data_IF_671466782176
#
_entry.id   IF_671466782176
#
_cell.length_a   1.000
_cell.length_b   1.000
_cell.length_c   1.000
_cell.angle_alpha   90.00
_cell.angle_beta   90.00
_cell.angle_gamma   90.00
#
_symmetry.space_group_name_H-M   'P 1'
#
loop_
_entity.id
_entity.type
_entity.pdbx_description
1 polymer ?
#
# COMPACT_ATOMS: atom_id res chain seq x y z
N UNK A 1 8.95 -61.75 -27.92
CA UNK A 1 7.95 -60.80 -26.62
C UNK A 1 8.57 -59.21 -26.80
N UNK A 2 8.09 -58.31 -27.40
CA UNK A 2 8.71 -57.03 -27.35
C UNK A 2 7.96 -55.82 -26.77
N UNK A 3 9.13 -55.80 -25.55
CA UNK A 3 9.08 -54.54 -24.35
C UNK A 3 9.42 -53.43 -25.27
N UNK A 4 8.31 -52.52 -25.08
CA UNK A 4 8.29 -51.11 -25.89
C UNK A 4 8.42 -50.50 -24.50
N UNK A 5 9.54 -49.99 -23.81
CA UNK A 5 9.57 -49.45 -23.01
C UNK A 5 9.06 -48.00 -23.22
N UNK A 6 8.25 -47.48 -22.36
CA UNK A 6 7.68 -46.20 -21.82
C UNK A 6 8.75 -45.09 -22.02
N UNK A 7 9.06 -44.49 -22.89
CA UNK A 7 9.66 -43.07 -22.18
C UNK A 7 8.85 -42.12 -21.64
N UNK A 8 8.39 -42.06 -20.41
CA UNK A 8 8.15 -41.51 -19.49
C UNK A 8 8.60 -39.95 -20.14
N UNK A 9 7.59 -38.96 -20.78
CA UNK A 9 8.39 -37.38 -20.86
C UNK A 9 8.52 -37.28 -19.17
N UNK A 10 9.63 -36.80 -19.08
CA UNK A 10 10.26 -35.95 -18.17
C UNK A 10 10.17 -34.72 -18.54
N UNK A 11 9.18 -33.92 -18.44
CA UNK A 11 8.99 -32.90 -18.85
C UNK A 11 9.38 -32.01 -17.73
N UNK A 12 10.33 -31.25 -18.10
CA UNK A 12 11.09 -30.06 -17.17
C UNK A 12 10.20 -28.81 -16.75
N UNK A 13 9.35 -29.99 -15.71
CA UNK A 13 8.34 -28.63 -14.79
C UNK A 13 9.62 -27.62 -13.78
N UNK A 14 10.55 -28.34 -13.63
CA UNK A 14 11.46 -27.16 -12.98
C UNK A 14 11.90 -26.16 -13.37
N UNK A 15 12.29 -26.45 -15.08
CA UNK A 15 12.30 -25.38 -16.10
C UNK A 15 11.26 -23.93 -15.99
N UNK A 16 10.13 -24.34 -15.84
CA UNK A 16 9.11 -23.72 -16.28
C UNK A 16 8.87 -22.38 -14.71
N UNK A 17 9.31 -22.66 -13.71
CA UNK A 17 9.59 -22.62 -12.60
C UNK A 17 10.77 -21.81 -12.27
N UNK A 18 12.02 -21.74 -12.85
CA UNK A 18 13.16 -21.02 -12.73
C UNK A 18 12.86 -19.84 -13.14
N UNK A 19 13.68 -18.91 -12.03
CA UNK A 19 13.88 -17.65 -12.74
C UNK A 19 13.89 -16.67 -13.96
N UNK A 20 12.75 -17.02 -14.91
CA UNK A 20 12.96 -16.50 -15.94
C UNK A 20 12.51 -15.22 -16.14
N UNK A 21 13.17 -14.24 -16.57
CA UNK A 21 12.35 -13.17 -17.44
C UNK A 21 11.49 -13.39 -18.14
N UNK A 22 10.44 -12.83 -17.58
CA UNK A 22 9.45 -12.62 -18.87
C UNK A 22 9.15 -11.36 -18.98
N UNK A 23 9.06 -10.98 -20.56
CA UNK A 23 8.40 -9.96 -21.00
C UNK A 23 6.81 -9.64 -20.91
N UNK A 24 6.19 -8.78 -20.07
CA UNK A 24 5.15 -8.33 -20.54
C UNK A 24 4.74 -7.12 -20.76
N UNK A 25 3.97 -6.60 -21.95
CA UNK A 25 3.94 -5.46 -22.46
C UNK A 25 5.66 -4.72 -22.27
N UNK A 26 6.41 -5.07 -23.01
CA UNK A 26 8.03 -4.31 -22.72
C UNK A 26 8.10 -4.07 -21.14
N UNK A 27 8.31 -4.72 -20.19
CA UNK A 27 8.20 -4.54 -19.22
C UNK A 27 8.77 -6.03 -18.54
N UNK A 28 10.57 -5.75 -18.04
CA UNK A 28 10.72 -7.32 -17.43
C UNK A 28 10.42 -7.57 -16.18
N UNK A 29 9.96 -8.93 -16.30
CA UNK A 29 9.32 -9.38 -15.18
C UNK A 29 10.07 -10.92 -14.64
N UNK A 30 10.75 -10.91 -13.62
CA UNK A 30 11.39 -11.66 -12.82
C UNK A 30 10.04 -12.22 -12.38
N UNK A 31 10.30 -13.97 -11.96
CA UNK A 31 9.67 -14.77 -11.64
C UNK A 31 10.15 -16.04 -10.57
N UNK A 32 9.85 -16.18 -9.75
CA UNK A 32 9.95 -16.47 -8.26
C UNK A 32 9.04 -17.41 -7.49
N UNK A 33 9.07 -18.76 -7.75
CA UNK A 33 8.00 -19.38 -6.76
C UNK A 33 8.35 -19.38 -5.55
N UNK A 34 8.12 -18.41 -4.65
CA UNK A 34 8.06 -18.44 -3.23
C UNK A 34 7.09 -17.34 -2.83
N UNK A 35 6.83 -17.36 -1.59
CA UNK A 35 5.51 -16.15 -0.90
C UNK A 35 6.09 -15.23 -1.20
N UNK A 36 5.34 -14.16 -1.24
CA UNK A 36 6.24 -12.47 -1.00
C UNK A 36 7.07 -11.88 0.64
N UNK A 37 6.68 -13.00 1.50
CA UNK A 37 7.40 -12.63 2.47
C UNK A 37 8.61 -13.49 2.47
N UNK A 38 8.53 -15.00 1.87
CA UNK A 38 9.77 -15.82 1.71
C UNK A 38 10.83 -14.70 1.03
N UNK A 39 10.17 -14.30 -0.35
CA UNK A 39 10.95 -13.73 -1.52
C UNK A 39 11.68 -12.38 -0.62
N UNK A 40 10.95 -11.58 -0.01
CA UNK A 40 11.49 -10.19 0.91
C UNK A 40 12.46 -11.00 1.85
N UNK A 41 12.57 -11.64 2.95
CA UNK A 41 13.21 -12.26 3.48
C UNK A 41 14.20 -13.09 3.04
N UNK A 42 14.55 -13.30 1.91
CA UNK A 42 15.40 -14.17 1.11
C UNK A 42 16.41 -13.07 0.07
N UNK A 43 16.02 -11.45 0.29
CA UNK A 43 16.64 -10.60 -0.37
C UNK A 43 17.44 -9.83 0.47
N UNK A 44 18.77 -9.35 0.93
CA UNK A 44 19.62 -8.91 1.42
C UNK A 44 19.52 -7.35 1.54
N UNK A 45 19.48 -6.97 -0.01
CA UNK A 45 18.97 -5.63 -0.66
C UNK A 45 17.95 -5.31 -0.18
N UNK A 46 16.89 -5.97 0.41
CA UNK A 46 15.35 -5.64 0.75
C UNK A 46 15.41 -5.67 2.36
N UNK A 47 16.53 -5.79 3.28
CA UNK A 47 16.42 -6.27 4.70
C UNK A 47 15.75 -4.84 5.31
N UNK A 48 15.40 -3.68 5.40
CA UNK A 48 15.16 -2.43 5.73
C UNK A 48 13.98 -2.62 5.53
N UNK A 49 13.35 -2.79 4.22
CA UNK A 49 12.17 -2.69 3.96
C UNK A 49 10.79 -4.43 4.84
N UNK A 50 11.85 -5.22 4.53
CA UNK A 50 11.66 -6.50 5.37
C UNK A 50 11.21 -6.30 6.81
N UNK A 51 12.37 -5.83 7.71
CA UNK A 51 12.38 -5.24 8.88
C UNK A 51 11.35 -4.67 9.13
N UNK A 52 10.39 -3.62 8.24
CA UNK A 52 9.76 -2.69 8.79
C UNK A 52 8.55 -3.31 8.46
N UNK A 53 8.33 -4.32 7.45
CA UNK A 53 7.01 -4.94 7.55
C UNK A 53 6.82 -5.90 8.81
N UNK A 54 7.86 -6.33 9.10
CA UNK A 54 8.22 -7.23 10.40
C UNK A 54 7.79 -6.45 11.75
N UNK A 55 8.63 -5.67 11.72
CA UNK A 55 8.45 -4.89 13.29
C UNK A 55 6.96 -3.90 13.49
N UNK A 56 6.83 -3.84 12.35
CA UNK A 56 5.11 -2.67 12.02
C UNK A 56 3.88 -4.06 12.44
N UNK A 57 4.19 -5.07 12.27
CA UNK A 57 3.57 -6.60 12.10
C UNK A 57 2.54 -6.82 10.78
N UNK A 58 2.82 -6.08 10.10
CA UNK A 58 1.90 -6.36 8.54
C UNK A 58 2.57 -6.86 8.00
N UNK A 59 3.85 -7.63 8.17
CA UNK A 59 4.11 -9.14 7.49
C UNK A 59 3.11 -10.28 8.17
N UNK A 60 2.81 -9.90 9.50
CA UNK A 60 2.17 -11.01 10.02
C UNK A 60 0.71 -11.45 9.36
N UNK A 61 0.08 -9.87 9.31
CA UNK A 61 -1.20 -9.47 8.99
C UNK A 61 -1.25 -10.14 7.14
N UNK A 62 -0.07 -9.70 6.30
CA UNK A 62 -0.34 -10.61 5.14
C UNK A 62 -0.48 -11.69 5.21
N UNK A 63 0.33 -12.54 5.94
CA UNK A 63 0.51 -13.78 6.07
C UNK A 63 -1.28 -14.59 6.73
N UNK A 64 -1.43 -13.83 7.30
CA UNK A 64 -3.23 -14.19 8.27
C UNK A 64 -3.91 -14.13 7.01
N UNK A 65 -3.79 -13.35 6.33
CA UNK A 65 -4.77 -12.52 4.76
C UNK A 65 -4.92 -13.84 3.95
N UNK A 66 -4.18 -13.90 3.65
CA UNK A 66 -4.01 -15.15 2.44
C UNK A 66 -4.53 -15.41 1.14
N UNK A 67 -4.50 -13.27 0.57
CA UNK A 67 -4.38 -12.87 -0.32
C UNK A 67 -3.39 -12.65 -1.32
N UNK A 68 -4.04 -12.10 -2.19
CA UNK A 68 -2.63 -11.30 -3.82
C UNK A 68 -2.36 -10.51 -3.30
N UNK A 69 -1.29 -9.59 -3.62
CA UNK A 69 -0.54 -8.33 -2.85
C UNK A 69 -0.03 -7.75 -4.24
N UNK A 70 0.25 -6.72 -4.12
CA UNK A 70 0.61 -5.66 -4.75
C UNK A 70 1.77 -4.91 -3.37
N UNK A 71 2.94 -5.23 -3.86
CA UNK A 71 3.96 -4.29 -2.34
C UNK A 71 4.91 -4.27 -3.44
N UNK A 72 5.42 -2.90 -2.51
CA UNK A 72 6.11 -1.51 -3.52
C UNK A 72 7.46 -2.11 -1.84
N UNK A 73 8.26 -1.81 -2.83
CA UNK A 73 9.59 -1.85 -1.80
C UNK A 73 10.93 -0.81 -2.59
N UNK A 74 11.44 -0.46 -0.97
CA UNK A 74 13.03 0.29 -1.75
C UNK A 74 14.61 -0.52 -1.22
N UNK A 75 15.27 -0.41 -1.73
CA UNK A 75 16.57 -0.97 -2.00
C UNK A 75 16.96 0.17 -0.84
N UNK A 76 17.41 -1.23 0.03
CA UNK A 76 18.80 -0.65 1.27
C UNK A 76 19.61 0.69 0.66
N UNK A 77 20.07 0.67 -0.45
CA UNK A 77 20.84 1.62 -1.26
C UNK A 77 19.97 2.77 -1.10
N UNK A 78 19.01 2.90 -1.26
CA UNK A 78 17.83 3.82 -1.39
C UNK A 78 17.11 4.09 -0.01
N UNK A 79 17.29 3.68 0.80
CA UNK A 79 16.47 3.41 2.03
C UNK A 79 17.03 4.48 3.12
N UNK A 80 17.80 4.84 2.87
CA UNK A 80 18.74 5.69 3.55
C UNK A 80 18.04 6.71 4.52
N UNK A 81 18.25 6.53 5.83
CA UNK A 81 18.00 8.05 6.71
C UNK A 81 16.77 8.61 7.25
N UNK A 82 15.85 7.80 7.08
CA UNK A 82 14.19 8.60 7.40
C UNK A 82 13.79 8.07 8.93
N UNK A 83 14.60 9.08 9.69
CA UNK A 83 14.19 8.56 11.56
C UNK A 83 12.25 9.23 11.03
N UNK A 84 11.67 7.37 11.21
CA UNK A 84 10.58 7.61 11.16
C UNK A 84 9.93 7.34 12.42
N UNK A 85 8.59 8.13 12.99
CA UNK A 85 8.12 7.95 14.90
C UNK A 85 7.95 6.57 14.68
N UNK A 86 7.20 6.10 15.71
CA UNK A 86 6.62 4.38 15.73
C UNK A 86 5.00 5.03 14.87
N UNK A 87 4.66 5.55 14.98
CA UNK A 87 3.43 6.08 14.63
C UNK A 87 3.42 5.89 13.05
N UNK A 88 4.37 6.54 12.62
CA UNK A 88 4.61 7.16 11.39
C UNK A 88 5.26 5.83 10.73
N UNK A 89 6.07 4.81 10.85
CA UNK A 89 6.20 3.41 10.59
C UNK A 89 4.98 2.59 10.00
N UNK A 90 4.01 2.50 11.05
CA UNK A 90 3.02 1.55 10.49
C UNK A 90 2.92 2.40 9.54
N UNK A 91 2.30 3.72 9.60
CA UNK A 91 1.44 4.00 8.55
C UNK A 91 2.17 3.71 7.13
N UNK A 92 4.20 4.08 7.13
CA UNK A 92 4.47 3.97 6.07
C UNK A 92 4.76 2.28 5.75
N UNK A 93 4.54 1.58 6.28
CA UNK A 93 4.49 -0.36 6.02
C UNK A 93 3.24 -0.31 5.17
N UNK A 94 2.08 0.21 5.70
CA UNK A 94 1.04 0.11 5.76
C UNK A 94 0.99 1.02 4.23
N UNK A 95 1.07 2.02 3.43
CA UNK A 95 1.34 2.90 2.29
C UNK A 95 2.12 2.23 0.94
N UNK A 96 2.66 0.91 1.81
CA UNK A 96 3.42 -0.02 0.18
C UNK A 96 3.27 -0.94 -0.03
N UNK A 97 1.78 -1.45 0.96
CA UNK A 97 1.20 -2.75 0.48
C UNK A 97 -0.54 -2.31 0.19
N UNK A 98 -1.28 -2.87 -1.03
CA UNK A 98 -2.19 -2.92 -1.77
C UNK A 98 -2.53 -4.22 -1.65
N UNK A 99 -3.87 -4.97 -1.45
CA UNK A 99 -4.40 -6.27 -0.98
C UNK A 99 -5.46 -6.15 -2.64
N UNK A 100 -4.70 -5.82 -3.77
CA UNK A 100 -5.05 -6.26 -5.26
C UNK A 100 -3.62 -6.20 -5.56
N UNK A 101 -3.64 -7.64 -6.03
CA UNK A 101 -2.46 -8.05 -7.31
C UNK A 101 -2.64 -7.50 -8.33
N UNK A 102 -1.82 -6.40 -8.88
CA UNK A 102 -1.19 -5.75 -9.91
C UNK A 102 -0.55 -6.20 -10.82
N UNK A 103 -1.21 -6.63 -11.81
CA UNK A 103 0.33 -6.88 -13.00
C UNK A 103 0.70 -5.58 -13.85
N UNK A 104 2.08 -5.84 -14.59
CA UNK A 104 2.23 -4.54 -14.99
C UNK A 104 1.63 -4.61 -16.71
N UNK A 105 0.73 -5.62 -16.85
CA UNK A 105 -0.55 -5.51 -18.18
C UNK A 105 -1.89 -5.24 -17.55
N UNK A 106 -2.05 -5.34 -16.11
CA UNK A 106 -3.18 -4.35 -15.61
C UNK A 106 -2.94 -2.97 -15.46
N UNK A 107 -2.02 -2.39 -14.89
CA UNK A 107 -1.50 -1.76 -14.82
C UNK A 107 -2.12 -0.15 -15.76
N UNK A 108 -2.97 0.80 -15.40
CA UNK A 108 -3.07 1.82 -16.45
C UNK A 108 -2.90 2.94 -16.02
N UNK A 109 -1.89 4.06 -16.90
CA UNK A 109 -2.10 5.20 -17.14
C UNK A 109 -3.11 6.00 -16.05
N UNK A 110 -3.07 6.50 -14.84
CA UNK A 110 -3.96 7.50 -14.23
C UNK A 110 -4.97 6.70 -13.46
N UNK A 111 -4.50 5.58 -13.33
CA UNK A 111 -4.97 4.64 -12.53
C UNK A 111 -4.83 4.70 -10.99
N UNK A 112 -5.76 4.81 -10.12
CA UNK A 112 -5.76 4.64 -8.58
C UNK A 112 -5.48 3.65 -7.77
N UNK A 113 -4.64 3.36 -7.03
CA UNK A 113 -4.45 1.80 -6.50
C UNK A 113 -4.60 2.58 -4.96
N UNK A 114 -5.70 1.73 -4.10
CA UNK A 114 -6.27 1.99 -2.34
C UNK A 114 -4.97 0.96 -2.07
N UNK A 115 -4.33 1.55 -0.99
CA UNK A 115 -3.30 0.95 0.04
C UNK A 115 -3.93 0.87 1.41
N UNK A 116 -3.11 -0.24 1.86
CA UNK A 116 -3.60 -0.92 3.37
C UNK A 116 -3.69 0.43 4.41
N UNK A 117 -2.88 1.67 4.16
CA UNK A 117 -3.26 3.03 4.71
C UNK A 117 -4.32 3.72 4.58
N UNK A 118 -5.20 3.05 3.96
CA UNK A 118 -6.68 3.79 3.44
C UNK A 118 -6.15 4.97 2.38
N UNK A 119 -5.05 4.98 2.01
CA UNK A 119 -4.53 6.30 1.01
C UNK A 119 -4.99 5.81 -0.51
N UNK A 120 -4.95 6.94 -1.00
CA UNK A 120 -4.37 6.12 -2.80
C UNK A 120 -3.38 6.99 -3.10
N UNK A 121 -2.94 5.80 -4.45
CA UNK A 121 -1.69 6.25 -4.90
C UNK A 121 -1.95 6.12 -6.36
N UNK A 122 -1.34 7.07 -7.30
CA UNK A 122 -1.50 7.10 -8.85
C UNK A 122 -0.28 6.44 -9.70
N UNK A 123 -0.72 5.55 -10.42
CA UNK A 123 -0.53 5.51 -11.33
C UNK A 123 0.19 6.27 -12.63
N UNK A 124 1.54 5.84 -12.84
CA UNK A 124 1.68 6.67 -14.21
C UNK A 124 2.44 5.45 -15.14
N UNK A 125 2.30 5.17 -16.55
CA UNK A 125 2.63 4.14 -16.92
C UNK A 125 2.70 4.54 -18.34
N UNK A 126 3.94 4.94 -18.82
CA UNK A 126 4.60 5.75 -20.23
C UNK A 126 5.05 4.20 -20.96
N UNK A 127 4.71 4.98 -22.07
CA UNK A 127 5.07 3.91 -23.37
C UNK A 127 5.94 4.93 -24.10
N UNK A 128 7.23 4.71 -24.47
CA UNK A 128 8.44 5.57 -25.10
C UNK A 128 8.53 5.17 -26.41
N UNK A 129 8.73 6.19 -27.38
CA UNK A 129 9.31 5.78 -28.73
C UNK A 129 10.03 4.41 -29.15
N UNK A 130 11.00 3.94 -27.99
CA UNK A 130 11.67 2.42 -28.42
C UNK A 130 10.34 1.36 -28.01
N UNK A 131 9.36 1.52 -27.76
CA UNK A 131 8.71 0.51 -27.22
C UNK A 131 9.03 -0.15 -25.69
N UNK A 132 9.97 0.95 -24.87
CA UNK A 132 9.92 0.47 -23.40
C UNK A 132 8.76 1.26 -22.85
N UNK A 133 8.19 0.40 -21.57
CA UNK A 133 7.52 0.76 -20.91
C UNK A 133 8.37 1.20 -19.38
N UNK A 134 7.64 2.36 -19.17
CA UNK A 134 8.51 3.35 -17.77
C UNK A 134 6.76 2.86 -16.95
N UNK A 135 6.95 2.29 -15.31
CA UNK A 135 5.96 2.77 -14.78
C UNK A 135 6.43 3.31 -13.25
N UNK A 136 5.46 4.30 -12.70
CA UNK A 136 5.54 5.06 -11.71
C UNK A 136 4.85 4.88 -10.56
N UNK A 137 5.08 5.32 -9.59
CA UNK A 137 3.66 4.93 -8.40
C UNK A 137 3.78 6.09 -8.16
N UNK A 138 3.19 7.11 -7.81
CA UNK A 138 3.28 9.03 -7.04
C UNK A 138 4.17 9.72 -7.88
N UNK A 139 4.54 9.34 -9.17
CA UNK A 139 6.02 9.85 -9.66
C UNK A 139 7.20 9.02 -9.68
N UNK A 140 7.18 8.20 -8.36
CA UNK A 140 8.44 7.28 -7.73
C UNK A 140 8.51 6.09 -8.78
N UNK A 141 9.28 6.11 -9.61
CA UNK A 141 9.77 5.63 -10.51
C UNK A 141 9.99 3.72 -10.12
N UNK A 142 9.56 2.67 -10.71
CA UNK A 142 9.43 1.36 -10.87
C UNK A 142 11.27 0.79 -11.30
N UNK A 143 12.02 0.21 -10.68
CA UNK A 143 13.46 -0.05 -11.24
C UNK A 143 13.27 -1.53 -11.58
N UNK A 144 12.41 -2.38 -10.30
CA UNK A 144 12.57 -4.40 -10.92
C UNK A 144 11.00 -4.40 -10.97
N UNK A 145 10.17 -5.53 -11.44
CA UNK A 145 9.29 -6.32 -10.92
C UNK A 145 9.55 -7.60 -10.76
N UNK A 146 9.09 -8.54 -9.79
CA UNK A 146 9.53 -9.29 -9.39
C UNK A 146 7.90 -10.01 -9.53
N UNK A 147 7.51 -11.01 -10.08
CA UNK A 147 6.05 -11.86 -9.43
C UNK A 147 6.14 -12.84 -8.29
N UNK A 148 5.81 -12.65 -7.64
CA UNK A 148 5.65 -14.18 -6.41
C UNK A 148 4.43 -14.87 -6.90
N UNK A 149 4.36 -15.71 -6.17
CA UNK A 149 2.93 -16.87 -5.89
C UNK A 149 1.71 -16.01 -5.14
N UNK A 150 1.97 -15.25 -4.45
CA UNK A 150 0.71 -14.28 -4.24
C UNK A 150 0.92 -13.13 -4.95
N UNK A 151 1.14 -12.85 -5.70
CA UNK A 151 1.36 -10.96 -6.18
C UNK A 151 2.82 -11.09 -6.98
N UNK A 152 2.67 -9.39 -6.70
CA UNK A 152 3.69 -8.75 -7.42
C UNK A 152 4.49 -7.60 -6.36
N UNK A 153 5.53 -7.83 -6.45
CA UNK A 153 6.87 -6.89 -6.19
C UNK A 153 7.47 -5.82 -6.65
N UNK A 154 7.18 -4.80 -6.53
CA UNK A 154 7.91 -3.89 -7.23
C UNK A 154 8.91 -2.64 -6.87
N UNK A 155 10.04 -3.24 -6.59
CA UNK A 155 11.25 -2.32 -6.16
C UNK A 155 11.27 -0.91 -6.69
N UNK A 156 11.02 0.17 -6.29
CA UNK A 156 11.12 1.21 -6.21
C UNK A 156 11.80 2.17 -6.16
N UNK A 157 12.54 2.99 -6.68
CA UNK A 157 13.38 4.39 -6.75
C UNK A 157 13.57 4.86 -5.31
N UNK A 158 12.78 5.19 -4.29
CA UNK A 158 12.24 5.87 -3.43
C UNK A 158 11.22 5.32 -2.84
N UNK A 159 10.93 5.73 -1.16
CA UNK A 159 9.64 5.78 -0.74
C UNK A 159 8.54 5.98 -1.48
N UNK A 160 7.02 5.43 -1.34
CA UNK A 160 6.44 6.02 -2.09
C UNK A 160 5.18 6.73 -0.82
N UNK A 161 5.17 8.31 -0.93
CA UNK A 161 4.37 8.90 -0.31
C UNK A 161 3.20 8.85 -0.72
N UNK A 162 1.92 8.91 0.13
CA UNK A 162 0.78 9.06 -0.17
C UNK A 162 0.41 10.81 0.35
N UNK A 163 -0.34 11.26 -0.48
CA UNK A 163 -0.74 12.49 -0.52
C UNK A 163 -2.04 12.82 0.75
N UNK A 164 -1.40 13.77 1.19
CA UNK A 164 -2.55 14.42 2.53
C UNK A 164 -3.85 14.61 1.63
N UNK A 165 -4.80 14.48 2.62
CA UNK A 165 -6.37 14.62 2.39
C UNK A 165 -6.75 16.54 2.58
N UNK A 166 -7.75 16.79 2.25
CA UNK A 166 -8.01 17.44 2.27
C UNK A 166 -8.37 17.87 3.86
N UNK A 167 -8.59 17.24 4.94
CA UNK A 167 -8.82 17.02 6.44
C UNK A 167 -7.30 17.36 6.64
N UNK A 168 -6.22 16.53 6.54
CA UNK A 168 -5.22 16.79 7.04
C UNK A 168 -4.67 18.20 6.42
N UNK A 169 -4.50 18.48 5.74
CA UNK A 169 -4.25 19.58 5.12
C UNK A 169 -4.19 20.40 5.73
N UNK A 170 -5.82 20.89 6.55
CA UNK A 170 -6.75 21.67 6.89
C UNK A 170 -5.88 21.66 8.82
N UNK A 171 -5.89 20.52 8.69
CA UNK A 171 -5.39 20.46 10.49
C UNK A 171 -3.80 20.61 10.52
N UNK A 172 -3.12 20.58 9.41
CA UNK A 172 -1.50 20.79 9.06
C UNK A 172 -1.23 22.54 9.19
N UNK A 173 -2.34 23.46 9.16
CA UNK A 173 -2.56 24.66 8.92
C UNK A 173 -1.87 25.45 9.44
N UNK A 174 -0.84 26.74 9.23
CA UNK A 174 -0.91 27.65 10.56
C UNK A 174 -1.05 28.22 10.97
N UNK A 175 -0.48 29.33 12.04
CA UNK A 175 -1.60 30.31 12.53
C UNK A 175 -2.29 31.24 12.16
N UNK A 176 -1.98 31.50 10.94
CA UNK A 176 -2.25 32.54 10.28
C UNK A 176 -4.02 31.92 9.98
N UNK A 177 -3.93 30.93 9.98
CA UNK A 177 -5.47 30.31 9.69
C UNK A 177 -5.88 29.25 10.76
N UNK A 178 -5.68 29.81 12.01
CA UNK A 178 -6.35 28.79 13.18
C UNK A 178 -7.25 29.21 13.32
N UNK A 179 -8.32 30.48 13.50
CA UNK A 179 -10.09 30.54 13.48
C UNK A 179 -10.83 29.36 11.97
N UNK A 180 -10.16 29.14 10.70
CA UNK A 180 -11.03 28.38 10.43
C UNK A 180 -10.41 26.89 10.41
N UNK A 181 -9.27 26.95 10.73
CA UNK A 181 -8.62 25.31 11.06
C UNK A 181 -9.50 24.85 12.77
N UNK A 182 -9.59 25.58 13.52
CA UNK A 182 -10.51 25.26 14.74
C UNK A 182 -11.93 25.29 14.49
N UNK A 183 -12.89 25.99 13.71
CA UNK A 183 -13.96 26.03 13.09
C UNK A 183 -14.18 24.51 12.66
N UNK A 184 -13.61 23.83 12.05
CA UNK A 184 -13.34 23.03 11.17
C UNK A 184 -13.27 21.92 12.16
N UNK A 185 -12.35 21.86 13.33
CA UNK A 185 -11.65 20.53 14.38
C UNK A 185 -12.76 20.26 15.22
N UNK A 186 -13.37 21.56 16.29
CA UNK A 186 -14.11 21.52 17.25
C UNK A 186 -15.50 20.40 16.79
N UNK A 187 -15.84 20.32 15.88
CA UNK A 187 -16.41 19.42 15.62
C UNK A 187 -16.05 17.81 15.49
N UNK A 188 -15.19 17.55 15.63
CA UNK A 188 -14.57 16.05 15.68
C UNK A 188 -15.10 15.50 16.89
N UNK A 189 -15.22 14.65 16.31
CA UNK A 189 -15.64 13.14 17.36
C UNK A 189 -15.23 11.77 17.17
N UNK A 190 -14.86 11.14 18.53
CA UNK A 190 -14.08 9.81 18.44
C UNK A 190 -15.19 8.84 18.19
N UNK A 191 -15.53 7.82 17.52
CA UNK A 191 -16.52 7.22 17.34
C UNK A 191 -15.79 6.10 17.12
N UNK A 192 -16.14 5.04 17.66
CA UNK A 192 -16.12 3.37 18.07
C UNK A 192 -15.87 2.77 16.48
N UNK A 193 -14.73 2.08 16.21
CA UNK A 193 -14.62 1.56 14.75
C UNK A 193 -14.97 0.66 14.98
N UNK A 194 -16.01 -0.41 15.22
CA UNK A 194 -16.32 -2.17 15.42
C UNK A 194 -15.27 -2.72 14.26
N UNK A 195 -15.32 -2.49 13.22
CA UNK A 195 -14.21 -3.19 11.91
C UNK A 195 -13.57 -3.42 12.25
N UNK A 196 -12.80 -2.50 12.92
CA UNK A 196 -11.05 -2.09 13.11
C UNK A 196 -10.88 -2.95 14.50
N UNK A 197 -11.71 -2.57 15.21
CA UNK A 197 -11.72 -3.24 16.42
C UNK A 197 -11.76 -4.65 16.80
N UNK A 198 -10.94 -5.49 17.33
CA UNK A 198 -10.65 -6.77 17.89
C UNK A 198 -11.33 -7.45 18.79
N UNK A 199 -12.34 -8.08 19.19
CA UNK A 199 -12.83 -9.19 19.91
C UNK A 199 -11.56 -9.63 20.90
N UNK A 200 -11.44 -9.16 21.95
CA UNK A 200 -10.42 -9.83 23.20
C UNK A 200 -11.22 -10.77 24.18
N UNK A 201 -12.12 -10.88 24.00
CA UNK A 201 -13.13 -11.80 24.84
C UNK A 201 -14.58 -11.58 25.00
N UNK A 202 -15.16 -12.30 26.14
CA UNK A 202 -16.71 -12.24 26.64
C UNK A 202 -16.67 -11.35 28.16
N UNK A 203 -17.80 -10.39 28.36
CA UNK A 203 -17.70 -9.93 29.66
C UNK A 203 -18.46 -10.55 30.40
N UNK A 204 -18.83 -10.60 31.98
CA UNK A 204 -20.07 -11.45 32.58
C UNK A 204 -21.08 -11.67 32.02
N UNK A 205 -21.45 -10.50 31.11
CA UNK A 205 -23.22 -10.69 30.70
C UNK A 205 -23.24 -11.15 29.38
N UNK A 206 -22.11 -11.66 28.91
CA UNK A 206 -22.06 -12.33 27.50
C UNK A 206 -21.74 -11.52 26.56
N UNK A 207 -21.16 -10.19 26.65
CA UNK A 207 -20.78 -9.07 25.96
C UNK A 207 -19.94 -8.88 25.09
N UNK A 208 -19.00 -8.88 24.22
CA UNK A 208 -18.09 -8.45 23.49
C UNK A 208 -17.06 -7.68 24.15
N UNK A 209 -16.15 -7.69 24.51
CA UNK A 209 -14.77 -7.00 24.98
C UNK A 209 -14.10 -6.77 23.88
N UNK A 210 -13.80 -5.76 23.52
CA UNK A 210 -12.81 -5.19 22.87
C UNK A 210 -11.84 -4.52 22.37
N UNK A 211 -10.87 -5.12 21.64
CA UNK A 211 -9.18 -3.78 21.85
C UNK A 211 -9.81 -2.69 20.96
N UNK A 212 -10.35 -1.37 21.68
CA UNK A 212 -11.18 -0.75 20.94
C UNK A 212 -10.08 0.25 20.06
N UNK A 213 -10.64 0.10 18.66
CA UNK A 213 -9.90 1.38 17.81
C UNK A 213 -11.54 2.30 17.86
N UNK A 214 -11.06 3.65 17.55
CA UNK A 214 -11.33 4.38 18.00
C UNK A 214 -10.79 5.55 16.55
N UNK A 215 -12.21 5.86 15.51
CA UNK A 215 -11.82 6.95 14.31
C UNK A 215 -12.45 8.30 15.20
N UNK A 216 -11.54 9.17 14.17
CA UNK A 216 -12.29 10.68 14.27
C UNK A 216 -13.12 11.13 12.84
N UNK A 217 -14.44 11.14 13.31
CA UNK A 217 -15.52 11.36 12.43
C UNK A 217 -16.24 13.40 12.60
N UNK A 218 -16.36 13.62 11.97
CA UNK A 218 -17.18 14.80 11.68
C UNK A 218 -18.35 14.82 11.61
N UNK A 219 -19.33 14.79 12.23
CA UNK A 219 -20.89 14.63 11.85
C UNK A 219 -21.39 16.07 11.09
N UNK A 220 -20.71 17.49 10.61
CA UNK A 220 -21.17 18.30 9.75
C UNK A 220 -20.62 17.99 8.69
N UNK A 221 -19.79 17.11 7.98
CA UNK A 221 -19.39 16.69 7.03
C UNK A 221 -19.78 15.64 6.02
N UNK A 222 -20.67 15.12 7.41
CA UNK A 222 -21.80 13.75 6.85
C UNK A 222 -22.92 14.14 6.51
N UNK A 223 -23.26 14.91 7.44
CA UNK A 223 -24.63 15.95 6.98
C UNK A 223 -24.52 16.41 5.84
N UNK A 224 -23.59 16.85 4.93
CA UNK A 224 -23.65 17.67 4.09
C UNK A 224 -23.14 16.61 2.95
N UNK A 225 -22.97 15.36 2.75
CA UNK A 225 -22.25 14.64 1.64
C UNK A 225 -21.00 15.54 1.41
N UNK A 226 -20.55 15.74 2.07
CA UNK A 226 -19.11 16.82 1.72
C UNK A 226 -17.92 16.79 2.76
N UNK A 227 -17.26 14.93 2.70
CA UNK A 227 -16.31 14.42 3.68
C UNK A 227 -15.01 14.58 3.38
N UNK A 228 -14.30 16.08 3.73
CA UNK A 228 -12.91 16.13 3.89
C UNK A 228 -12.18 15.64 4.28
N UNK A 229 -12.39 14.39 4.32
CA UNK A 229 -11.48 13.21 5.17
C UNK A 229 -12.11 12.58 4.23
N UNK A 230 -12.67 11.94 3.21
CA UNK A 230 -13.36 11.11 2.33
C UNK A 230 -11.90 11.15 0.83
N UNK A 231 -10.75 10.00 0.94
CA UNK A 231 -10.09 10.30 -0.19
C UNK A 231 -10.23 10.01 -1.72
N UNK A 232 -11.65 10.18 -1.61
CA UNK A 232 -12.60 9.64 -3.00
C UNK A 232 -12.85 11.63 -2.96
N UNK A 233 -12.89 12.14 -2.56
CA UNK A 233 -13.48 13.18 -2.41
C UNK A 233 -12.29 14.41 -3.70
N UNK A 234 -12.77 14.63 -4.15
CA UNK A 234 -12.08 15.76 -5.55
C UNK A 234 -12.52 17.16 -5.29
N UNK A 235 -12.04 17.63 -4.32
CA UNK A 235 -12.76 19.05 -4.20
C UNK A 235 -11.91 20.07 -4.08
N UNK A 236 -12.38 21.11 -4.27
CA UNK A 236 -11.03 22.58 -3.71
C UNK A 236 -12.02 23.80 -3.02
N UNK A 237 -11.31 23.61 -1.55
CA UNK A 237 -11.42 24.37 -0.34
C UNK A 237 -10.58 25.83 -0.42
N UNK A 238 -11.73 26.88 -0.54
CA UNK A 238 -10.72 28.06 -0.36
C UNK A 238 -10.92 28.54 1.34
N UNK A 239 -9.79 28.68 1.85
CA UNK A 239 -9.16 28.90 3.41
C UNK A 239 -9.08 30.50 3.69
N UNK A 240 -10.06 31.04 3.92
CA UNK A 240 -9.93 32.77 4.81
C UNK A 240 -8.73 32.56 5.94
N UNK A 241 -7.33 33.38 5.65
CA UNK A 241 -7.05 33.97 6.32
C UNK A 241 -7.33 34.69 8.08
N UNK A 242 -6.71 34.62 9.23
CA UNK A 242 -7.87 35.35 10.61
C UNK A 242 -8.02 36.84 10.55
N UNK A 243 -7.03 37.42 9.19
CA UNK A 243 -7.20 39.08 9.12
C UNK A 243 -8.55 39.12 8.09
N UNK A 244 -9.47 37.98 7.71
CA UNK A 244 -10.53 38.36 7.59
C UNK A 244 -12.17 37.98 7.64
N UNK A 245 -11.48 36.94 8.69
CA UNK A 245 -12.77 36.25 9.43
C UNK A 245 -13.12 37.40 10.50
#
# INVERSE_FOLDING_TARGET
LLVTGMYACNDDWDSHYSQEEQVVNNVNITVVNKSAADYLQSQPELSTMYRLFSETGVLDEMIEKDLLFTILVVNDENSLSRAVTTDDRTFLAKSHISDISLSPSNLSDGQRVLMWNGKYINVSKIENEDNDTSISFNGIAVKKITKVNNGYVYEMEDYVETPKSLYELIEGLGDDYSIFREMIMERNQLTFDKEASKIIGVDETGSNVYDSVFTVTNPYFEAKDFNLMSESLSATVLIPSNDVV
#
